data_IF_875872605924
#
_entry.id   IF_875872605924
#
_cell.length_a   1.000
_cell.length_b   1.000
_cell.length_c   1.000
_cell.angle_alpha   90.00
_cell.angle_beta   90.00
_cell.angle_gamma   90.00
#
_symmetry.space_group_name_H-M   'P 1'
#
loop_
_entity.id
_entity.type
_entity.pdbx_description
1 polymer ?
#
# COMPACT_ATOMS: atom_id res chain seq x y z
N UNK A 1 -15.34 9.77 -1.74
CA UNK A 1 -14.08 8.29 -1.27
C UNK A 1 -14.49 6.70 -1.37
N UNK A 2 -14.76 6.13 -1.78
CA UNK A 2 -14.85 4.99 -1.85
C UNK A 2 -13.46 4.75 -1.19
N UNK A 3 -12.78 4.15 -0.09
CA UNK A 3 -11.79 3.42 -0.05
C UNK A 3 -11.69 2.50 -0.20
N UNK A 4 -10.10 1.88 -0.92
CA UNK A 4 -9.95 0.12 -1.06
C UNK A 4 -10.14 -0.19 -0.04
N UNK A 5 -10.93 -0.85 0.28
CA UNK A 5 -11.44 -1.79 1.67
C UNK A 5 -10.32 -2.81 1.83
N UNK A 6 -9.39 -3.12 2.54
CA UNK A 6 -8.94 -4.28 2.54
C UNK A 6 -9.45 -4.88 3.71
N UNK A 7 -9.47 -6.20 3.81
CA UNK A 7 -9.97 -6.78 5.04
C UNK A 7 -8.43 -8.14 5.56
N UNK A 8 -8.28 -7.56 6.92
CA UNK A 8 -7.61 -8.55 7.80
C UNK A 8 -8.64 -9.40 8.23
N UNK A 9 -8.17 -10.53 8.48
CA UNK A 9 -9.30 -11.88 8.57
C UNK A 9 -10.69 -11.56 8.92
N UNK A 10 -11.26 -10.41 7.58
CA UNK A 10 -12.51 -10.09 7.61
C UNK A 10 -13.06 -9.16 7.99
N UNK A 11 -11.97 -8.59 9.07
CA UNK A 11 -12.42 -6.91 9.12
C UNK A 11 -11.73 -5.96 8.41
N UNK A 12 -13.07 -5.16 8.07
CA UNK A 12 -12.35 -3.95 7.17
C UNK A 12 -11.45 -2.78 7.67
N UNK A 13 -10.55 -2.15 6.78
CA UNK A 13 -9.54 -0.92 7.07
C UNK A 13 -9.29 -0.86 6.32
N UNK A 14 -9.25 0.83 6.23
CA UNK A 14 -8.82 2.04 4.90
C UNK A 14 -7.38 1.68 4.65
N UNK A 15 -7.65 1.94 3.46
CA UNK A 15 -5.79 1.67 2.77
C UNK A 15 -5.46 3.00 2.54
N UNK A 16 -4.46 3.60 2.76
CA UNK A 16 -3.77 4.90 2.91
C UNK A 16 -2.63 5.64 2.57
N UNK A 17 -1.96 3.54 1.86
CA UNK A 17 -0.55 3.92 0.88
C UNK A 17 0.17 4.00 1.38
N UNK A 18 1.54 3.22 1.97
CA UNK A 18 2.85 3.04 3.11
C UNK A 18 3.45 2.00 2.12
N UNK A 19 4.40 1.54 2.71
CA UNK A 19 5.65 0.18 2.38
C UNK A 19 5.28 -1.01 3.52
N UNK A 20 4.63 -0.75 4.74
CA UNK A 20 4.17 -1.38 5.25
C UNK A 20 3.07 -1.78 5.79
N UNK A 21 2.20 -2.82 6.31
CA UNK A 21 1.04 -3.08 6.38
C UNK A 21 0.97 -2.44 8.11
N UNK A 22 0.23 -1.44 8.36
CA UNK A 22 -0.39 -1.24 9.41
C UNK A 22 -1.59 -0.98 10.05
N UNK A 23 -2.36 -1.12 11.27
CA UNK A 23 -3.63 -0.94 11.28
C UNK A 23 -3.94 -0.26 12.82
N UNK A 24 -4.82 0.92 12.81
CA UNK A 24 -5.08 1.19 13.68
C UNK A 24 -5.93 1.31 15.20
N UNK A 25 -6.55 -0.02 14.83
CA UNK A 25 -7.08 -1.20 15.67
C UNK A 25 -7.12 -2.53 15.60
N UNK A 26 -7.35 -3.27 16.56
CA UNK A 26 -6.81 -4.83 16.67
C UNK A 26 -7.99 -5.28 15.45
N UNK A 27 -6.59 -6.38 15.03
CA UNK A 27 -7.37 -7.37 13.55
C UNK A 27 -7.80 -8.93 15.10
N UNK A 28 -9.20 -9.14 14.48
CA UNK A 28 -9.72 -10.55 15.36
C UNK A 28 -9.38 -11.82 15.05
N UNK A 29 -8.42 -12.42 15.94
CA UNK A 29 -7.95 -13.55 15.63
C UNK A 29 -6.57 -13.40 15.41
N UNK A 30 -6.02 -12.30 14.83
CA UNK A 30 -4.75 -12.39 14.47
C UNK A 30 -3.53 -12.95 15.74
N UNK A 31 -2.57 -13.87 15.17
CA UNK A 31 -2.32 -14.49 16.10
C UNK A 31 -0.39 -13.65 16.55
N UNK A 32 -0.05 -13.28 17.43
CA UNK A 32 1.21 -12.64 18.23
C UNK A 32 2.26 -13.19 17.15
N UNK A 33 3.51 -12.93 16.71
CA UNK A 33 4.66 -13.21 16.10
C UNK A 33 5.83 -13.34 16.92
N UNK A 34 5.47 -12.82 18.41
CA UNK A 34 6.59 -12.27 19.47
C UNK A 34 7.66 -11.35 19.38
N UNK A 35 7.67 -10.23 18.07
CA UNK A 35 8.35 -9.16 17.84
C UNK A 35 7.38 -7.66 17.84
N UNK A 36 8.07 -7.05 18.09
CA UNK A 36 7.44 -5.50 17.28
C UNK A 36 8.17 -5.22 16.88
N UNK A 37 7.25 -4.17 16.29
CA UNK A 37 8.27 -3.13 15.49
C UNK A 37 7.54 -1.43 15.32
N UNK A 38 8.11 -0.56 14.63
CA UNK A 38 7.72 0.59 14.49
C UNK A 38 8.40 1.53 13.00
N UNK A 39 7.46 2.58 12.76
CA UNK A 39 7.54 3.41 11.42
C UNK A 39 6.92 4.46 12.21
N UNK A 40 8.16 5.27 11.53
CA UNK A 40 8.40 6.56 12.02
C UNK A 40 7.77 7.34 10.78
N UNK A 41 6.78 8.00 10.84
CA UNK A 41 6.09 9.09 9.61
C UNK A 41 6.71 10.37 10.18
N UNK A 42 6.32 11.15 8.85
CA UNK A 42 6.56 12.92 8.99
C UNK A 42 5.97 13.20 10.43
N UNK A 43 4.72 13.18 10.66
CA UNK A 43 3.17 12.90 11.29
C UNK A 43 3.69 12.54 12.61
N UNK A 44 4.24 11.70 12.76
CA UNK A 44 3.94 10.49 14.13
C UNK A 44 4.87 8.86 14.19
N UNK A 45 4.44 8.40 14.90
CA UNK A 45 5.05 7.07 15.24
C UNK A 45 4.01 6.11 14.93
N UNK A 46 4.15 5.00 14.46
CA UNK A 46 3.32 3.61 14.75
C UNK A 46 4.42 2.76 15.45
N UNK A 47 3.88 2.40 16.60
CA UNK A 47 4.65 1.01 17.52
C UNK A 47 3.50 0.33 17.98
N UNK A 48 4.15 -0.98 17.89
CA UNK A 48 3.31 -2.68 18.29
C UNK A 48 3.60 -3.43 17.80
N UNK A 49 2.91 -4.84 18.66
CA UNK A 49 3.85 -5.86 18.18
C UNK A 49 3.38 -6.51 16.85
N UNK A 50 3.92 -6.89 15.82
CA UNK A 50 3.68 -7.46 15.00
C UNK A 50 3.00 -8.84 15.06
N UNK A 51 1.76 -8.77 14.01
CA UNK A 51 0.57 -9.61 14.17
C UNK A 51 0.31 -10.67 12.81
N UNK A 52 0.06 -11.84 12.63
CA UNK A 52 -0.06 -12.90 11.33
C UNK A 52 -1.62 -12.44 11.18
N UNK A 53 -2.22 -12.27 10.13
CA UNK A 53 -3.47 -12.20 9.45
C UNK A 53 -3.55 -12.97 8.15
N UNK A 54 -4.74 -13.36 7.83
CA UNK A 54 -5.36 -13.36 6.27
C UNK A 54 -5.60 -12.10 5.88
N UNK A 55 -5.13 -11.18 4.66
CA UNK A 55 -5.27 -10.06 3.74
C UNK A 55 -6.14 -10.44 2.91
N UNK A 56 -6.83 -10.10 2.53
CA UNK A 56 -7.95 -9.63 1.26
C UNK A 56 -7.92 -8.15 0.81
N UNK A 57 -7.58 -8.74 -0.90
CA UNK A 57 -7.36 -7.52 -1.10
C UNK A 57 -7.11 -7.33 -2.96
N UNK A 58 -7.84 -6.67 -3.74
CA UNK A 58 -7.64 -6.91 -5.02
C UNK A 58 -8.37 -8.30 -5.68
N UNK A 59 -8.94 -8.70 -4.61
CA UNK A 59 -8.99 -10.37 -5.26
C UNK A 59 -8.17 -11.21 -4.75
N UNK A 60 -7.41 -11.07 -4.11
CA UNK A 60 -6.06 -11.97 -4.01
C UNK A 60 -6.56 -12.17 -2.41
N UNK A 61 -6.26 -13.18 -1.81
CA UNK A 61 -6.15 -14.11 0.02
C UNK A 61 -5.24 -14.33 0.08
N UNK A 62 -4.15 -13.53 0.63
CA UNK A 62 -3.23 -14.34 1.60
C UNK A 62 -2.51 -13.88 2.72
N UNK A 63 -1.65 -14.80 3.15
CA UNK A 63 -1.54 -14.79 4.81
C UNK A 63 -0.20 -13.42 4.71
N UNK A 64 -0.16 -12.53 5.96
CA UNK A 64 0.63 -11.41 5.65
C UNK A 64 0.98 -10.83 7.52
N UNK A 65 1.84 -10.23 7.89
CA UNK A 65 2.37 -9.50 8.34
C UNK A 65 1.83 -8.63 8.92
N UNK A 66 0.98 -7.79 10.17
CA UNK A 66 0.63 -6.11 10.09
C UNK A 66 1.17 -6.12 11.50
N UNK A 67 1.58 -4.61 11.05
CA UNK A 67 1.53 -3.69 12.72
C UNK A 67 0.79 -3.25 13.29
N UNK A 68 0.14 -3.84 14.93
CA UNK A 68 -0.95 -3.40 15.33
C UNK A 68 -0.56 -2.32 15.85
N UNK A 69 -0.86 -0.97 15.45
CA UNK A 69 -1.02 0.16 15.83
C UNK A 69 -1.79 0.79 16.63
N UNK A 70 -2.67 0.36 16.98
CA UNK A 70 -4.02 0.55 17.59
C UNK A 70 -3.50 1.95 19.32
N UNK A 71 -2.39 1.93 19.11
CA UNK A 71 -1.95 2.94 20.10
C UNK A 71 -1.78 4.28 19.37
N UNK A 72 -2.31 4.79 18.20
CA UNK A 72 -1.86 5.85 17.38
C UNK A 72 -3.54 6.20 17.17
N UNK A 73 -3.61 7.25 17.78
CA UNK A 73 -4.87 8.63 17.27
C UNK A 73 -5.00 9.17 15.73
N UNK A 74 -4.85 8.27 14.69
CA UNK A 74 -4.69 8.31 13.44
C UNK A 74 -5.92 7.40 12.94
N UNK A 75 -7.28 7.85 12.17
CA UNK A 75 -7.93 7.03 11.55
C UNK A 75 -7.92 5.83 10.34
N UNK A 76 -6.76 5.82 10.24
CA UNK A 76 -6.10 5.15 8.80
C UNK A 76 -5.70 4.05 9.25
N UNK A 77 -5.47 2.49 8.73
CA UNK A 77 -4.33 1.94 8.55
C UNK A 77 -3.95 2.19 7.24
N UNK A 78 -2.32 1.50 7.24
CA UNK A 78 -1.70 1.93 5.89
C UNK A 78 -1.37 0.46 5.37
N UNK A 79 -1.64 -0.01 3.52
CA UNK A 79 -0.86 -0.56 3.34
C UNK A 79 0.06 -0.77 3.04
N UNK A 80 1.46 -1.27 2.69
CA UNK A 80 2.51 -1.46 1.76
C UNK A 80 2.35 -1.67 0.50
N UNK A 81 2.34 -0.17 -0.29
CA UNK A 81 2.39 -0.84 -1.83
C UNK A 81 4.18 -0.33 -2.37
N UNK A 82 5.06 -0.10 -1.03
CA UNK A 82 6.32 -0.17 -1.49
C UNK A 82 7.15 -1.53 -1.68
N UNK A 83 8.50 -1.36 -2.07
CA UNK A 83 9.15 -2.14 -2.43
C UNK A 83 9.56 -3.23 -0.66
N UNK A 84 9.90 -4.66 -0.52
CA UNK A 84 10.15 -4.93 0.88
C UNK A 84 11.42 -4.64 1.01
N UNK A 85 12.60 -3.65 0.36
CA UNK A 85 13.78 -3.60 1.15
C UNK A 85 13.59 -2.35 2.07
N UNK A 86 12.95 -1.45 2.89
CA UNK A 86 12.54 -0.76 3.57
C UNK A 86 11.35 -1.63 4.53
N UNK A 87 10.72 -2.63 4.28
CA UNK A 87 10.15 -2.87 5.55
C UNK A 87 10.10 -3.66 6.83
N UNK A 88 9.97 -3.11 7.50
CA UNK A 88 10.12 -2.98 9.18
C UNK A 88 9.75 -4.68 9.75
N UNK A 89 8.45 -5.01 9.09
CA UNK A 89 8.09 -6.14 9.47
C UNK A 89 8.74 -7.70 9.06
N UNK A 90 9.03 -7.25 7.72
CA UNK A 90 10.62 -8.20 7.11
C UNK A 90 11.58 -8.29 7.54
N UNK A 91 11.88 -7.41 8.45
CA UNK A 91 13.60 -6.98 8.94
C UNK A 91 13.09 -7.88 10.67
N UNK A 92 12.09 -7.96 10.92
CA UNK A 92 11.97 -8.39 12.11
C UNK A 92 11.65 -10.27 12.10
N UNK A 93 10.84 -10.54 10.44
CA UNK A 93 10.47 -11.38 10.31
C UNK A 93 11.14 -12.36 9.62
N UNK A 94 11.77 -13.66 10.05
CA UNK A 94 11.97 -14.54 8.83
C UNK A 94 11.64 -15.26 7.76
N UNK A 95 10.40 -15.14 7.52
CA UNK A 95 9.74 -15.87 6.54
C UNK A 95 8.95 -14.81 5.68
N UNK A 96 8.65 -15.69 4.60
CA UNK A 96 8.06 -14.81 3.32
C UNK A 96 6.77 -14.09 3.90
N UNK A 97 5.90 -15.01 4.64
CA UNK A 97 4.74 -14.13 5.29
C UNK A 97 4.78 -12.65 5.81
N UNK A 98 6.16 -12.35 6.11
CA UNK A 98 6.33 -10.72 6.60
C UNK A 98 7.13 -10.01 5.34
N UNK A 99 6.82 -10.64 4.28
CA UNK A 99 7.10 -9.42 3.23
C UNK A 99 5.98 -8.62 3.21
N UNK A 100 5.99 -7.43 2.06
CA UNK A 100 4.34 -6.43 2.01
C UNK A 100 3.74 -7.08 1.14
N UNK A 101 2.94 -7.21 1.29
CA UNK A 101 1.42 -7.13 0.85
C UNK A 101 1.67 -7.55 -0.96
N UNK A 102 2.12 -6.78 -1.39
CA UNK A 102 2.33 -6.82 -2.85
C UNK A 102 3.42 -8.07 -3.25
N UNK A 103 4.30 -7.95 -2.68
CA UNK A 103 5.55 -8.77 -2.77
C UNK A 103 5.34 -10.20 -2.16
N UNK A 104 4.34 -10.34 -1.17
CA UNK A 104 3.51 -11.88 -0.92
C UNK A 104 2.15 -12.17 -2.19
N UNK A 105 1.94 -11.07 -2.35
CA UNK A 105 0.75 -11.61 -3.43
C UNK A 105 1.36 -12.21 -4.59
N UNK A 106 2.54 -11.69 -5.13
CA UNK A 106 3.37 -12.11 -6.32
C UNK A 106 4.43 -12.75 -6.18
N UNK A 107 4.86 -13.74 -4.96
CA UNK A 107 5.52 -14.55 -5.07
C UNK A 107 4.59 -15.74 -4.46
N UNK A 108 3.39 -15.77 -4.43
CA UNK A 108 2.49 -16.54 -4.02
C UNK A 108 1.83 -17.18 -5.27
N UNK A 109 1.67 -16.48 -6.11
CA UNK A 109 0.97 -16.78 -7.41
C UNK A 109 2.04 -16.79 -8.64
N UNK A 110 2.80 -17.29 -8.89
CA UNK A 110 3.64 -17.06 -9.94
C UNK A 110 2.26 -17.20 -11.43
N UNK A 111 1.47 -16.73 -11.28
CA UNK A 111 0.72 -16.74 -12.60
C UNK A 111 0.24 -15.12 -12.82
N UNK A 112 0.47 -14.43 -11.74
CA UNK A 112 0.12 -12.94 -11.33
C UNK A 112 1.03 -12.19 -12.25
N UNK A 113 0.83 -11.18 -13.09
CA UNK A 113 1.58 -10.07 -13.55
C UNK A 113 2.09 -9.34 -12.36
N UNK A 114 3.55 -9.12 -12.12
CA UNK A 114 4.11 -7.97 -10.84
C UNK A 114 3.57 -6.84 -11.31
N UNK A 115 2.66 -6.26 -11.25
CA UNK A 115 2.07 -5.39 -12.14
C UNK A 115 1.34 -4.72 -10.81
N UNK A 116 0.93 -3.34 -10.51
CA UNK A 116 0.11 -2.44 -9.73
C UNK A 116 -0.58 -1.96 -10.76
N UNK A 117 -1.67 -1.27 -10.63
CA UNK A 117 -2.23 -0.28 -11.83
C UNK A 117 -3.53 0.56 -10.63
N UNK A 118 -3.04 1.43 -10.53
CA UNK A 118 -4.02 2.79 -9.99
C UNK A 118 -4.57 3.75 -11.66
N UNK A 119 -5.82 3.87 -11.11
CA UNK A 119 -6.54 5.15 -11.73
C UNK A 119 -7.11 5.88 -10.64
N UNK A 120 -6.54 7.12 -10.75
CA UNK A 120 -6.78 8.01 -9.68
C UNK A 120 -8.03 9.31 -10.68
N UNK A 121 -8.99 9.53 -10.13
CA UNK A 121 -9.71 11.01 -10.40
C UNK A 121 -9.20 12.08 -9.93
N UNK A 122 -9.26 13.24 -10.87
CA UNK A 122 -9.41 14.74 -10.54
C UNK A 122 -10.22 14.98 -9.75
N UNK A 123 -10.38 15.64 -8.56
CA UNK A 123 -11.47 15.64 -7.99
C UNK A 123 -12.03 17.29 -8.80
N UNK A 124 -13.19 17.18 -8.70
CA UNK A 124 -13.80 18.31 -9.32
C UNK A 124 -14.08 18.47 -10.98
N UNK A 125 -13.77 17.05 -11.56
CA UNK A 125 -14.38 16.97 -13.19
C UNK A 125 -15.49 16.50 -12.99
N UNK A 126 -16.21 17.41 -13.41
CA UNK A 126 -18.09 16.91 -13.57
C UNK A 126 -17.92 16.02 -14.95
N UNK A 127 -16.99 15.85 -15.88
CA UNK A 127 -16.93 14.87 -17.53
C UNK A 127 -16.74 13.72 -16.93
N UNK A 128 -15.85 13.36 -15.70
CA UNK A 128 -15.12 11.99 -15.50
C UNK A 128 -15.18 11.50 -13.87
N UNK A 129 -16.91 10.58 -14.53
CA UNK A 129 -17.42 10.39 -12.75
C UNK A 129 -16.91 9.27 -12.22
N UNK A 130 -15.52 8.62 -13.04
CA UNK A 130 -14.85 6.95 -12.65
C UNK A 130 -14.46 7.49 -10.92
N UNK A 131 -14.72 6.51 -9.49
CA UNK A 131 -14.47 6.76 -8.35
C UNK A 131 -12.88 6.31 -8.07
N UNK A 132 -12.28 6.44 -9.14
CA UNK A 132 -10.46 5.96 -8.88
C UNK A 132 -10.82 4.44 -9.23
N UNK A 133 -10.20 3.21 -9.19
CA UNK A 133 -9.46 1.92 -9.25
C UNK A 133 -7.99 1.70 -8.78
N UNK A 134 -7.88 0.27 -8.35
CA UNK A 134 -6.58 -0.23 -8.19
C UNK A 134 -7.03 -1.62 -7.96
N UNK A 135 -5.83 -2.24 -8.99
CA UNK A 135 -5.42 -3.52 -9.62
C UNK A 135 -4.66 -3.87 -9.71
N UNK A 136 -4.45 -5.22 -9.17
CA UNK A 136 -3.33 -6.25 -9.19
C UNK A 136 -3.05 -7.00 -9.95
N UNK A 137 -2.10 -7.13 -10.95
CA UNK A 137 -1.86 -8.00 -12.01
C UNK A 137 -2.25 -8.03 -13.45
N UNK A 138 -3.08 -6.63 -13.44
CA UNK A 138 -4.00 -6.43 -14.71
C UNK A 138 -4.24 -5.01 -14.94
N UNK A 139 -4.04 -4.93 -16.33
CA UNK A 139 -4.99 -3.31 -16.79
C UNK A 139 -6.36 -3.21 -17.30
N UNK A 140 -7.17 -2.40 -16.45
CA UNK A 140 -8.19 -2.21 -17.15
C UNK A 140 -8.37 -2.43 -18.99
N UNK A 141 -9.80 -2.74 -19.53
CA UNK A 141 -9.25 -3.53 -20.49
C UNK A 141 -9.44 -1.93 -21.36
N UNK A 142 -10.21 -0.53 -20.68
CA UNK A 142 -9.72 0.63 -22.14
C UNK A 142 -8.31 1.39 -21.60
N UNK A 143 -7.71 0.83 -20.70
CA UNK A 143 -6.66 1.47 -20.45
C UNK A 143 -5.06 0.86 -20.59
N UNK A 144 -5.31 -0.60 -21.76
CA UNK A 144 -4.25 -0.98 -22.27
C UNK A 144 -3.04 -0.69 -22.77
N UNK A 145 -3.49 0.79 -23.66
CA UNK A 145 -2.84 1.19 -24.07
C UNK A 145 -1.18 1.95 -23.13
N UNK A 146 -1.54 1.96 -21.80
CA UNK A 146 -0.55 2.27 -20.82
C UNK A 146 0.66 1.55 -21.17
N UNK A 147 0.36 -0.11 -21.23
CA UNK A 147 1.38 -1.08 -21.03
C UNK A 147 2.68 -0.73 -22.05
N UNK A 148 1.93 0.08 -23.60
CA UNK A 148 2.70 0.60 -24.57
C UNK A 148 3.61 1.82 -24.40
N UNK A 149 3.22 2.70 -23.38
CA UNK A 149 3.99 4.18 -23.14
C UNK A 149 5.86 3.80 -22.48
N UNK A 150 6.44 4.42 -23.11
CA UNK A 150 7.69 4.58 -22.74
C UNK A 150 7.85 4.47 -21.24
N UNK A 151 8.91 3.45 -21.06
CA UNK A 151 8.73 3.38 -19.41
C UNK A 151 9.69 4.22 -19.45
N UNK A 152 9.02 5.31 -17.96
CA UNK A 152 10.23 5.83 -16.94
C UNK A 152 11.49 5.48 -16.18
N UNK A 153 12.89 5.48 -16.77
CA UNK A 153 13.64 5.00 -15.37
C UNK A 153 13.62 5.20 -13.75
N UNK A 154 13.04 4.89 -13.20
CA UNK A 154 13.15 4.84 -11.81
C UNK A 154 14.49 5.91 -11.12
N UNK A 155 15.11 6.66 -11.37
CA UNK A 155 15.41 7.26 -10.52
C UNK A 155 15.65 7.72 -8.87
N UNK A 156 16.68 7.25 -8.15
CA UNK A 156 16.30 7.04 -6.59
C UNK A 156 16.55 7.95 -5.81
N UNK A 157 15.47 9.13 -6.51
CA UNK A 157 15.17 9.99 -5.87
C UNK A 157 13.71 10.24 -5.54
N UNK A 158 12.84 10.17 -4.57
CA UNK A 158 12.23 11.46 -3.99
C UNK A 158 13.22 12.06 -3.17
N UNK A 159 13.27 12.98 -3.94
CA UNK A 159 13.90 14.43 -3.54
C UNK A 159 13.33 14.74 -2.28
N UNK A 160 14.17 15.42 -1.61
CA UNK A 160 13.54 16.02 -0.15
C UNK A 160 12.13 17.18 -0.59
N UNK A 161 12.66 17.98 -1.71
CA UNK A 161 11.84 18.76 -2.58
C UNK A 161 10.76 17.75 -3.16
N UNK A 162 10.25 16.64 -3.31
CA UNK A 162 9.08 16.18 -4.51
C UNK A 162 9.31 15.65 -5.56
N UNK A 163 8.15 15.81 -6.64
CA UNK A 163 8.23 14.82 -7.96
C UNK A 163 9.21 16.55 -8.68
N UNK A 164 9.92 16.26 -9.54
CA UNK A 164 10.13 17.00 -10.84
C UNK A 164 9.91 16.31 -11.99
N UNK A 165 8.59 17.49 -12.48
CA UNK A 165 8.03 17.21 -13.46
C UNK A 165 8.95 16.51 -14.87
N UNK A 166 8.57 16.04 -16.14
CA UNK A 166 9.16 16.07 -17.04
C UNK A 166 9.88 17.39 -17.78
N UNK A 167 9.51 18.29 -17.46
CA UNK A 167 9.83 19.59 -17.83
C UNK A 167 11.30 19.85 -17.53
N UNK A 168 11.53 19.02 -15.89
CA UNK A 168 12.68 19.70 -15.24
C UNK A 168 12.27 20.39 -13.81
N UNK A 169 11.05 21.14 -13.66
CA UNK A 169 10.59 21.78 -12.99
C UNK A 169 9.50 21.20 -11.43
N UNK A 170 10.06 21.37 -10.52
CA UNK A 170 9.35 20.87 -9.23
C UNK A 170 7.62 20.79 -9.67
N UNK A 171 6.74 20.14 -9.42
CA UNK A 171 5.63 20.02 -9.29
C UNK A 171 5.00 20.35 -8.30
N UNK A 172 4.38 21.57 -7.52
CA UNK A 172 4.25 22.27 -6.74
C UNK A 172 2.85 20.92 -6.07
N UNK A 173 2.92 20.35 -4.99
CA UNK A 173 1.78 19.75 -4.46
C UNK A 173 0.94 20.63 -3.38
N UNK A 174 -0.04 21.06 -3.26
CA UNK A 174 -0.76 22.00 -2.45
C UNK A 174 -1.83 20.83 -2.46
N UNK A 175 -1.52 20.57 -0.90
CA UNK A 175 -2.89 20.31 -0.40
C UNK A 175 -3.87 21.06 -0.21
N UNK A 176 -5.11 20.73 -0.58
CA UNK A 176 -6.47 21.67 -0.59
C UNK A 176 -6.73 21.61 0.92
N UNK A 177 -6.93 22.79 1.51
CA UNK A 177 -7.74 22.98 2.49
C UNK A 177 -9.19 22.16 2.78
#
# INVERSE_FOLDING_TARGET
MEYTDITLNGKPFPDAGSSDLWVSAPVPGAISQNYSAGIMHRNGSAEGPVMSATLDFAGFSVDVFALDGSGIHDPGGLMGLGPGVGSITRMGGNSGVANPPLDRIFSSNSSVSPLLAVLLQRSGDPDEPFPGYLSVGEVLPDYQDGLNQPRLPVTTLLDVNGIIGPNGTQIEITDPE
#
